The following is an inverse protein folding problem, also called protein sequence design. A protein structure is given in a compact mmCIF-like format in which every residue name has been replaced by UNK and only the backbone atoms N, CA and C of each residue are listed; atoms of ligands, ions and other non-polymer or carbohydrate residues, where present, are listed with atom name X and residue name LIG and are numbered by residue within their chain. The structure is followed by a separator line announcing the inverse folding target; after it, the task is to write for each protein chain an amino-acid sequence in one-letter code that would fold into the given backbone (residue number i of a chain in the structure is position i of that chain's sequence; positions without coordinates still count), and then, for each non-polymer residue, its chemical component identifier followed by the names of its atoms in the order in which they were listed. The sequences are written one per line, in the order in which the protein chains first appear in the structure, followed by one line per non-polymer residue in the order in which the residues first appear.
data_IF_199062913689
#
_entry.id   IF_199062913689
#
_cell.length_a   1.000
_cell.length_b   1.000
_cell.length_c   1.000
_cell.angle_alpha   90.00
_cell.angle_beta   90.00
_cell.angle_gamma   90.00
#
_symmetry.space_group_name_H-M   'P 1'
#
loop_
_entity.id
_entity.type
_entity.pdbx_description
1 polymer ?
#
# COMPACT_ATOMS: atom_id res chain seq x y z
N UNK A 1 -20.47 41.39 -0.50
CA UNK A 1 -20.42 40.80 0.89
C UNK A 1 -21.21 41.04 2.05
N UNK A 2 -22.27 39.42 2.27
CA UNK A 2 -22.94 38.79 2.66
C UNK A 2 -22.78 39.21 4.09
N UNK A 3 -23.95 40.21 4.96
CA UNK A 3 -23.24 40.17 6.44
C UNK A 3 -23.58 39.54 7.44
N UNK A 4 -23.11 38.00 7.22
CA UNK A 4 -23.22 36.37 7.63
C UNK A 4 -22.05 36.64 8.71
N UNK A 5 -22.51 36.77 10.55
CA UNK A 5 -21.94 36.70 11.40
C UNK A 5 -21.85 35.74 11.99
N UNK A 6 -21.67 34.30 12.32
CA UNK A 6 -21.70 33.61 13.36
C UNK A 6 -21.13 33.95 14.67
N UNK A 7 -21.63 34.88 15.23
CA UNK A 7 -20.89 35.79 16.61
C UNK A 7 -21.60 34.70 17.65
N UNK A 8 -20.59 34.07 18.05
CA UNK A 8 -20.10 32.69 18.94
C UNK A 8 -19.68 33.65 19.90
N UNK A 9 -19.86 33.94 21.27
CA UNK A 9 -18.95 33.89 22.13
C UNK A 9 -18.92 32.63 22.75
N UNK A 10 -17.71 32.32 23.78
CA UNK A 10 -17.15 31.09 24.66
C UNK A 10 -16.23 31.09 25.59
N UNK A 11 -16.31 30.13 26.28
CA UNK A 11 -14.99 29.81 27.58
C UNK A 11 -14.36 28.73 26.85
N UNK A 12 -13.00 28.49 26.94
CA UNK A 12 -12.20 27.62 26.84
C UNK A 12 -11.88 27.27 28.41
N UNK A 13 -12.50 25.82 28.32
CA UNK A 13 -13.18 24.62 29.08
C UNK A 13 -11.58 24.06 29.60
N UNK A 14 -10.92 23.83 28.71
CA UNK A 14 -9.78 22.56 28.57
C UNK A 14 -8.73 23.51 27.35
N UNK A 15 -7.04 23.11 27.58
CA UNK A 15 -6.60 22.92 26.22
C UNK A 15 -4.98 22.64 26.94
N UNK A 16 -4.89 21.04 26.15
CA UNK A 16 -3.92 20.25 26.04
C UNK A 16 -3.01 19.98 24.74
N UNK A 17 -1.80 19.83 24.67
CA UNK A 17 -0.99 19.33 23.83
C UNK A 17 -1.12 18.02 23.37
N UNK A 18 -1.52 17.78 22.17
CA UNK A 18 -2.07 16.22 21.90
C UNK A 18 -0.91 16.48 20.44
N UNK A 19 0.38 15.26 20.35
CA UNK A 19 1.16 14.98 19.96
C UNK A 19 1.46 16.28 18.55
N UNK A 20 1.81 17.47 19.13
CA UNK A 20 2.64 18.51 18.78
C UNK A 20 1.59 19.67 17.97
N UNK A 21 0.13 19.38 18.07
CA UNK A 21 -0.62 20.18 17.80
C UNK A 21 -1.72 20.82 19.18
N UNK A 22 -2.32 21.81 19.45
CA UNK A 22 -3.28 22.24 20.30
C UNK A 22 -4.25 21.37 20.30
N UNK A 23 -4.79 21.06 21.21
CA UNK A 23 -6.43 20.79 21.33
C UNK A 23 -7.39 21.47 22.53
N UNK A 24 -8.15 21.97 22.35
CA UNK A 24 -8.98 23.03 23.23
C UNK A 24 -10.41 22.12 23.62
N UNK A 25 -11.34 22.31 24.64
CA UNK A 25 -12.64 22.02 24.83
C UNK A 25 -13.28 23.55 24.60
N UNK A 26 -14.13 23.69 24.02
CA UNK A 26 -14.63 25.01 24.51
C UNK A 26 -16.33 24.70 24.51
N UNK A 27 -16.90 25.74 25.09
CA UNK A 27 -18.06 26.07 25.04
C UNK A 27 -18.26 27.07 24.29
N UNK A 28 -19.14 27.08 23.57
CA UNK A 28 -19.78 28.26 22.95
C UNK A 28 -21.32 28.62 22.80
N UNK A 29 -21.50 30.17 23.66
CA UNK A 29 -22.66 30.59 23.37
C UNK A 29 -22.95 31.33 22.22
N UNK A 30 -24.25 31.03 21.60
CA UNK A 30 -25.25 32.00 20.20
C UNK A 30 -25.16 33.26 21.03
N UNK A 31 -24.39 34.83 20.40
CA UNK A 31 -24.87 35.89 21.27
C UNK A 31 -26.28 36.07 21.03
N UNK A 32 -26.85 37.37 21.35
CA UNK A 32 -28.59 37.23 21.27
C UNK A 32 -28.64 37.99 20.28
N UNK A 33 -27.51 38.59 19.48
CA UNK A 33 -27.91 39.18 18.13
C UNK A 33 -27.92 37.95 16.89
N UNK A 34 -27.46 36.90 17.29
CA UNK A 34 -27.54 35.80 16.20
C UNK A 34 -28.86 35.54 15.63
N UNK A 35 -29.05 35.45 14.44
CA UNK A 35 -30.16 35.22 13.65
C UNK A 35 -29.79 33.38 13.66
N UNK A 36 -30.08 32.47 13.66
CA UNK A 36 -30.34 31.58 13.43
C UNK A 36 -31.13 30.62 12.74
N UNK A 37 -31.73 30.66 11.72
CA UNK A 37 -32.83 30.45 11.07
C UNK A 37 -32.83 29.90 9.37
N UNK A 38 -31.59 28.97 9.08
CA UNK A 38 -32.10 28.14 8.20
C UNK A 38 -31.35 27.03 8.79
N UNK A 39 -32.32 26.34 8.72
CA UNK A 39 -32.04 24.18 8.18
C UNK A 39 -31.09 24.30 7.32
N UNK A 40 -30.32 23.69 7.15
CA UNK A 40 -29.27 23.19 6.59
C UNK A 40 -30.34 22.59 5.25
N UNK A 41 -30.95 23.01 4.03
CA UNK A 41 -31.14 22.48 2.66
C UNK A 41 -30.29 21.68 2.98
N UNK A 42 -30.31 20.16 3.11
CA UNK A 42 -29.40 18.99 2.48
C UNK A 42 -29.87 19.28 0.90
N UNK A 43 -29.42 20.63 0.40
CA UNK A 43 -29.34 20.42 -1.33
C UNK A 43 -29.12 18.56 -1.44
N UNK A 44 -29.55 17.85 -2.70
CA UNK A 44 -29.75 16.92 -3.62
C UNK A 44 -28.13 16.56 -3.96
N UNK A 45 -27.05 15.30 -3.09
CA UNK A 45 -26.16 15.24 -2.82
C UNK A 45 -25.38 15.58 -4.60
N UNK A 46 -24.55 16.91 -4.59
CA UNK A 46 -23.97 17.00 -5.75
C UNK A 46 -22.52 15.99 -6.04
N UNK A 47 -23.01 15.27 -7.59
CA UNK A 47 -22.00 14.21 -7.65
C UNK A 47 -21.03 15.03 -8.48
N UNK A 48 -19.51 15.57 -7.36
CA UNK A 48 -18.87 15.99 -8.12
C UNK A 48 -17.90 14.67 -8.63
N UNK A 49 -17.93 14.90 -9.71
CA UNK A 49 -16.95 14.12 -10.97
C UNK A 49 -15.81 15.74 -10.92
N UNK A 50 -14.62 15.46 -10.22
CA UNK A 50 -13.79 16.16 -10.17
C UNK A 50 -13.06 16.40 -11.65
N UNK A 51 -13.04 17.60 -12.37
CA UNK A 51 -12.07 17.35 -13.54
C UNK A 51 -10.72 17.08 -13.21
N UNK A 52 -10.27 15.62 -13.30
CA UNK A 52 -8.93 14.74 -13.03
C UNK A 52 -7.80 15.00 -14.06
N UNK A 53 -7.63 16.61 -14.50
CA UNK A 53 -6.59 17.41 -15.73
C UNK A 53 -5.50 17.54 -14.34
N UNK A 54 -5.89 17.37 -13.03
CA UNK A 54 -4.65 17.90 -11.65
C UNK A 54 -2.98 16.95 -12.40
N UNK A 55 -2.96 16.02 -13.50
CA UNK A 55 -1.76 15.13 -13.76
C UNK A 55 -1.76 15.64 -15.30
N UNK A 56 -2.08 16.67 -16.21
CA UNK A 56 -1.82 17.40 -17.27
C UNK A 56 -0.66 18.25 -16.94
N UNK A 57 0.33 18.04 -16.59
CA UNK A 57 1.06 18.92 -16.37
C UNK A 57 2.19 19.58 -18.22
N UNK A 58 1.17 20.28 -18.21
CA UNK A 58 2.08 21.57 -19.17
C UNK A 58 3.49 22.27 -18.86
N UNK A 59 4.11 21.30 -19.00
CA UNK A 59 5.73 21.65 -18.26
C UNK A 59 6.78 20.81 -18.50
N UNK A 60 7.72 21.36 -19.66
CA UNK A 60 8.53 20.79 -19.95
C UNK A 60 9.53 20.74 -19.51
N UNK A 61 9.79 19.79 -17.83
CA UNK A 61 11.68 19.92 -17.63
C UNK A 61 11.51 18.81 -18.18
N UNK A 62 13.12 19.26 -18.37
CA UNK A 62 13.53 17.72 -18.75
C UNK A 62 13.82 16.70 -17.82
N UNK A 63 13.84 15.51 -18.93
CA UNK A 63 13.81 14.02 -17.92
C UNK A 63 15.49 13.94 -17.35
N UNK A 64 15.58 13.69 -16.74
CA UNK A 64 16.99 13.25 -15.65
C UNK A 64 17.23 12.35 -17.21
N UNK A 65 19.07 12.27 -17.58
CA UNK A 65 19.77 11.17 -18.35
C UNK A 65 19.22 9.70 -18.30
N UNK A 66 18.82 8.75 -19.28
CA UNK A 66 18.82 7.66 -18.64
C UNK A 66 20.09 6.54 -18.11
N UNK A 67 19.38 5.51 -16.97
CA UNK A 67 20.86 4.79 -16.41
C UNK A 67 21.12 4.23 -17.88
N UNK A 68 22.70 3.55 -17.70
CA UNK A 68 23.04 2.55 -18.70
C UNK A 68 21.92 1.37 -18.94
N UNK A 69 22.04 1.05 -20.47
CA UNK A 69 21.45 0.17 -20.41
C UNK A 69 22.18 -1.46 -20.28
N UNK A 70 21.81 -1.90 -18.94
CA UNK A 70 21.94 -3.65 -18.84
C UNK A 70 20.78 -4.29 -19.19
N UNK A 71 20.83 -4.34 -20.50
CA UNK A 71 19.97 -5.60 -21.43
C UNK A 71 20.30 -6.78 -21.05
N UNK A 72 19.48 -7.81 -20.38
CA UNK A 72 19.12 -9.03 -20.37
C UNK A 72 17.87 -9.19 -20.67
N UNK A 73 17.83 -10.60 -21.69
CA UNK A 73 16.75 -11.13 -22.39
C UNK A 73 15.53 -11.34 -21.68
N UNK A 74 14.79 -10.73 -20.68
CA UNK A 74 13.74 -11.12 -19.40
C UNK A 74 13.09 -10.16 -19.96
N UNK A 75 11.78 -10.53 -20.13
CA UNK A 75 10.12 -9.07 -20.55
C UNK A 75 10.01 -8.31 -19.17
N UNK A 76 10.90 -8.08 -18.57
CA UNK A 76 10.40 -7.02 -17.30
C UNK A 76 11.18 -6.18 -16.78
N UNK A 77 11.03 -5.09 -15.88
CA UNK A 77 11.71 -4.45 -15.31
C UNK A 77 13.37 -4.56 -14.62
N UNK A 78 14.36 -3.74 -14.98
CA UNK A 78 15.50 -4.77 -14.62
C UNK A 78 15.36 -4.83 -12.86
N UNK A 79 16.11 -5.83 -12.61
CA UNK A 79 16.25 -6.40 -11.39
C UNK A 79 17.15 -5.59 -10.62
N UNK A 80 17.34 -5.19 -9.02
CA UNK A 80 18.40 -4.53 -8.26
C UNK A 80 19.01 -5.33 -6.99
N UNK A 81 20.00 -5.22 -7.09
CA UNK A 81 20.60 -5.57 -5.89
C UNK A 81 19.78 -4.86 -4.51
N UNK A 82 19.23 -5.37 -3.56
CA UNK A 82 18.57 -4.78 -2.93
C UNK A 82 19.09 -4.11 -1.59
N UNK A 83 18.78 -2.45 -1.48
CA UNK A 83 19.71 -1.46 -0.69
C UNK A 83 19.94 -2.26 0.58
N UNK A 84 21.29 -1.68 0.84
CA UNK A 84 21.54 -1.83 2.10
C UNK A 84 21.79 -0.57 3.12
N UNK A 85 21.11 -0.86 4.23
CA UNK A 85 20.96 0.14 5.39
C UNK A 85 21.24 0.15 6.59
N UNK A 86 21.20 0.40 7.70
CA UNK A 86 21.00 0.53 8.82
C UNK A 86 19.53 -0.61 9.33
N UNK A 87 19.88 -1.98 9.85
CA UNK A 87 18.43 -2.52 10.11
C UNK A 87 17.49 -2.96 8.59
N UNK A 88 17.88 -2.87 7.47
CA UNK A 88 17.93 -3.66 6.39
C UNK A 88 17.84 -4.71 6.49
N UNK A 89 16.81 -6.06 6.23
CA UNK A 89 16.76 -7.13 5.63
C UNK A 89 16.45 -7.58 4.45
N UNK A 90 17.90 -8.07 4.15
CA UNK A 90 17.71 -8.72 2.26
C UNK A 90 18.28 -10.32 2.25
N UNK A 91 17.07 -11.14 2.23
CA UNK A 91 16.80 -12.25 1.83
C UNK A 91 17.37 -12.88 0.50
N UNK A 92 18.35 -13.77 0.71
CA UNK A 92 18.74 -14.42 -1.02
C UNK A 92 17.55 -15.36 -1.65
N UNK A 93 16.85 -15.76 -0.25
CA UNK A 93 15.71 -16.90 -0.75
C UNK A 93 14.48 -16.33 -0.97
N UNK A 94 14.39 -14.77 -1.17
CA UNK A 94 13.75 -13.72 -2.32
C UNK A 94 14.10 -13.46 -3.63
N UNK A 95 12.69 -13.01 -3.83
CA UNK A 95 12.93 -12.54 -5.71
C UNK A 95 13.24 -11.11 -5.03
N UNK A 96 14.77 -11.05 -5.93
CA UNK A 96 15.27 -9.59 -6.03
C UNK A 96 14.16 -8.33 -6.93
N UNK A 97 14.50 -7.39 -5.87
CA UNK A 97 13.70 -6.47 -5.71
C UNK A 97 13.77 -5.45 -7.78
N UNK A 98 12.68 -4.68 -7.75
CA UNK A 98 12.74 -4.15 -9.39
C UNK A 98 12.60 -2.89 -9.15
N UNK A 99 13.54 -2.34 -7.94
CA UNK A 99 14.03 -0.89 -7.46
C UNK A 99 15.14 -1.07 -6.04
N UNK A 100 15.44 0.11 -6.16
CA UNK A 100 16.17 0.47 -5.13
C UNK A 100 15.40 0.36 -3.29
N UNK A 101 15.49 -0.74 -2.89
CA UNK A 101 14.79 -1.27 -1.74
C UNK A 101 15.27 -2.14 -1.15
N UNK A 102 15.33 -2.65 0.18
CA UNK A 102 15.37 -3.99 0.74
C UNK A 102 14.15 -4.79 0.77
N UNK A 103 14.57 -5.91 0.98
CA UNK A 103 13.41 -6.76 1.17
C UNK A 103 12.11 -6.42 2.50
N UNK A 104 13.04 -6.18 3.73
CA UNK A 104 12.39 -5.66 5.04
C UNK A 104 13.08 -4.83 5.16
N UNK A 105 12.52 -3.99 6.52
CA UNK A 105 13.57 -2.69 7.05
C UNK A 105 12.84 -2.94 8.57
N UNK A 106 13.80 -3.19 9.37
CA UNK A 106 13.41 -3.32 11.02
C UNK A 106 13.92 -1.70 11.82
N UNK A 107 12.09 -1.25 12.49
CA UNK A 107 12.54 -0.40 13.20
C UNK A 107 11.70 -0.82 14.68
N UNK A 108 12.40 -0.59 15.77
CA UNK A 108 12.01 -1.29 17.19
C UNK A 108 11.73 -2.68 16.95
N UNK A 109 10.30 -2.85 17.53
CA UNK A 109 9.80 -4.52 17.77
C UNK A 109 8.86 -4.58 16.78
N UNK A 110 9.21 -3.82 15.24
CA UNK A 110 8.51 -3.93 13.99
C UNK A 110 8.86 -4.39 12.81
N UNK A 111 9.04 -4.75 11.68
CA UNK A 111 9.26 -5.46 10.45
C UNK A 111 8.35 -4.59 9.14
N UNK A 112 9.11 -3.81 8.28
CA UNK A 112 8.07 -3.45 7.34
C UNK A 112 8.68 -4.41 6.25
N UNK A 113 7.82 -5.08 5.68
CA UNK A 113 8.25 -5.82 4.52
C UNK A 113 8.28 -4.53 3.24
N UNK A 114 8.78 -4.60 1.84
CA UNK A 114 8.25 -3.92 0.69
C UNK A 114 7.33 -4.45 0.14
N UNK A 115 6.66 -3.95 -1.08
CA UNK A 115 5.79 -5.30 -1.67
C UNK A 115 6.21 -6.24 -2.37
N UNK A 116 5.48 -7.27 -1.98
CA UNK A 116 6.09 -8.63 -2.31
C UNK A 116 5.08 -9.25 -3.31
N UNK A 117 5.48 -9.56 -4.01
CA UNK A 117 4.50 -10.32 -5.43
C UNK A 117 5.15 -11.65 -5.58
N UNK A 118 5.14 -12.28 -6.54
CA UNK A 118 4.57 -14.17 -6.55
C UNK A 118 6.01 -14.40 -7.34
N UNK A 119 6.82 -13.74 -7.98
CA UNK A 119 8.16 -13.83 -8.69
C UNK A 119 8.61 -15.38 -7.89
N UNK A 120 9.60 -16.31 -8.10
CA UNK A 120 10.16 -16.68 -7.95
C UNK A 120 11.86 -16.21 -7.46
N UNK A 121 12.65 -16.99 -6.60
CA UNK A 121 13.92 -16.45 -6.28
C UNK A 121 14.55 -17.20 -7.41
N UNK A 122 15.96 -16.31 -8.09
CA UNK A 122 16.70 -17.27 -9.35
C UNK A 122 16.17 -17.16 -10.60
N UNK A 123 14.69 -17.32 -10.58
CA UNK A 123 14.52 -17.39 -11.75
C UNK A 123 13.32 -16.30 -12.13
N UNK A 124 12.89 -15.42 -11.66
CA UNK A 124 12.11 -14.49 -11.74
C UNK A 124 10.60 -15.08 -12.87
N UNK A 125 10.02 -17.01 -12.58
CA UNK A 125 9.04 -16.91 -13.42
C UNK A 125 8.13 -16.50 -11.95
N UNK A 126 6.86 -16.04 -12.59
CA UNK A 126 5.81 -16.25 -11.95
C UNK A 126 4.63 -17.29 -11.95
N UNK A 127 4.30 -18.70 -10.85
CA UNK A 127 3.50 -19.30 -10.80
C UNK A 127 1.74 -18.87 -11.16
N UNK A 128 1.29 -19.81 -11.65
CA UNK A 128 0.29 -19.02 -12.79
C UNK A 128 0.27 -18.71 -13.38
N UNK A 129 1.34 -18.25 -14.24
CA UNK A 129 1.55 -17.28 -15.20
C UNK A 129 1.90 -15.97 -15.39
N UNK A 130 1.91 -15.27 -16.08
CA UNK A 130 1.47 -13.17 -16.38
C UNK A 130 0.40 -12.99 -16.76
N UNK A 131 -0.41 -11.81 -16.43
CA UNK A 131 -1.38 -11.38 -16.71
C UNK A 131 -1.05 -11.25 -18.01
N UNK A 132 -0.10 -10.94 -18.71
CA UNK A 132 0.24 -10.45 -19.85
C UNK A 132 1.19 -10.81 -20.29
N UNK A 133 1.20 -10.83 -21.80
CA UNK A 133 2.62 -11.36 -22.66
C UNK A 133 3.27 -9.69 -23.23
N UNK A 134 4.59 -10.17 -23.76
CA UNK A 134 5.40 -9.36 -23.90
C UNK A 134 4.81 -7.86 -24.63
N UNK A 135 3.89 -7.93 -25.28
CA UNK A 135 3.00 -6.84 -26.20
C UNK A 135 1.81 -6.19 -25.18
N UNK A 136 1.83 -6.87 -24.16
CA UNK A 136 0.75 -6.34 -23.34
C UNK A 136 -0.56 -6.90 -23.33
N UNK A 137 -0.32 -7.91 -24.01
CA UNK A 137 -2.24 -8.61 -24.65
C UNK A 137 -2.48 -9.64 -23.38
N UNK A 138 -3.62 -9.09 -22.86
CA UNK A 138 -4.00 -10.40 -21.75
C UNK A 138 -3.57 -11.54 -21.89
N UNK A 139 -3.48 -12.73 -20.87
CA UNK A 139 -3.26 -14.01 -20.75
C UNK A 139 -4.19 -13.99 -19.89
N UNK A 140 -4.35 -15.81 -19.84
CA UNK A 140 -5.04 -16.53 -18.30
C UNK A 140 -3.66 -16.67 -17.48
N UNK A 141 -4.42 -16.31 -16.09
CA UNK A 141 -3.53 -17.05 -15.22
C UNK A 141 -4.40 -17.38 -14.41
N UNK A 142 -3.35 -17.92 -13.31
CA UNK A 142 -3.95 -18.67 -12.10
C UNK A 142 -3.70 -17.97 -10.65
N UNK A 143 -4.60 -16.56 -10.21
CA UNK A 143 -4.55 -16.11 -9.09
C UNK A 143 -4.34 -16.69 -7.72
N UNK A 144 -4.62 -18.46 -7.66
CA UNK A 144 -4.44 -19.00 -6.81
C UNK A 144 -2.89 -19.36 -6.13
N UNK A 145 -2.16 -19.46 -7.54
CA UNK A 145 -0.66 -19.93 -7.97
C UNK A 145 -0.25 -18.68 -7.74
N UNK A 146 -0.37 -17.56 -7.77
CA UNK A 146 0.16 -16.39 -7.21
C UNK A 146 0.12 -16.06 -6.04
N UNK A 147 -1.07 -16.13 -5.24
CA UNK A 147 -1.28 -15.52 -4.11
C UNK A 147 -0.36 -16.48 -3.39
N UNK A 148 -0.02 -18.01 -3.50
CA UNK A 148 0.41 -18.93 -2.75
C UNK A 148 2.03 -18.76 -2.89
N UNK A 149 2.40 -17.93 -3.91
CA UNK A 149 3.66 -17.54 -4.17
C UNK A 149 4.32 -16.09 -3.28
N UNK A 150 3.05 -15.32 -3.44
CA UNK A 150 3.27 -14.34 -2.83
C UNK A 150 3.40 -14.68 -1.13
N UNK A 151 2.67 -15.49 -0.73
CA UNK A 151 2.36 -15.48 1.07
C UNK A 151 4.41 -16.84 0.86
N UNK A 152 4.35 -17.64 0.37
CA UNK A 152 5.74 -18.16 0.65
C UNK A 152 7.38 -16.92 0.47
N UNK A 153 6.90 -16.53 -0.32
CA UNK A 153 7.95 -14.87 -0.21
C UNK A 153 8.12 -14.39 0.89
N UNK A 154 6.79 -14.09 1.55
CA UNK A 154 6.45 -13.56 2.75
C UNK A 154 7.36 -14.33 4.23
N UNK A 155 6.65 -15.55 3.90
CA UNK A 155 7.50 -16.80 4.81
C UNK A 155 9.21 -16.11 4.84
N UNK A 156 9.40 -16.62 3.71
CA UNK A 156 11.26 -16.34 3.51
C UNK A 156 11.79 -15.04 3.84
N UNK A 157 11.29 -14.36 3.64
CA UNK A 157 11.46 -13.06 4.11
C UNK A 157 11.51 -12.52 5.54
N UNK A 158 10.31 -13.10 6.41
CA UNK A 158 9.97 -13.21 7.79
C UNK A 158 11.36 -13.72 8.43
N UNK A 159 11.12 -14.99 7.48
CA UNK A 159 12.60 -15.97 8.46
C UNK A 159 13.91 -15.62 8.48
N UNK A 160 14.32 -14.90 7.14
CA UNK A 160 15.59 -14.10 7.00
C UNK A 160 16.03 -13.16 8.09
N UNK A 161 14.77 -12.40 8.15
CA UNK A 161 14.69 -11.41 9.61
C UNK A 161 14.59 -12.03 11.03
N UNK A 162 14.57 -13.33 11.32
CA UNK A 162 14.84 -14.43 12.30
C UNK A 162 13.10 -14.44 12.79
N UNK A 163 12.14 -14.04 11.97
CA UNK A 163 10.67 -13.82 12.54
C UNK A 163 9.83 -15.38 11.78
N UNK A 164 8.29 -15.13 11.71
CA UNK A 164 7.35 -16.19 10.83
C UNK A 164 6.83 -15.44 10.78
N UNK A 165 5.52 -16.27 10.19
CA UNK A 165 4.52 -16.00 9.59
C UNK A 165 3.27 -15.94 10.71
N UNK A 166 3.26 -16.43 11.79
CA UNK A 166 2.60 -16.15 12.94
C UNK A 166 3.29 -14.58 13.59
N UNK A 167 3.82 -13.60 12.93
CA UNK A 167 4.36 -12.56 13.19
C UNK A 167 3.86 -11.48 12.97
N UNK A 168 3.28 -11.82 11.14
CA UNK A 168 2.34 -11.22 10.66
C UNK A 168 0.93 -10.61 11.15
N UNK A 169 0.93 -8.96 11.34
CA UNK A 169 0.15 -7.94 12.40
C UNK A 169 -0.97 -6.99 10.88
N UNK A 170 -0.74 -7.15 10.04
CA UNK A 170 -1.12 -6.00 9.18
C UNK A 170 -0.69 -6.67 7.61
N UNK A 171 -1.43 -6.65 6.60
CA UNK A 171 -1.49 -6.75 5.13
C UNK A 171 -2.35 -6.05 4.52
N UNK A 172 -1.92 -5.14 3.62
CA UNK A 172 -2.34 -4.24 2.37
C UNK A 172 -2.17 -5.25 0.97
N UNK A 173 -2.87 -5.72 0.73
CA UNK A 173 -3.55 -6.74 -1.12
C UNK A 173 -3.89 -5.64 -2.25
N UNK A 174 -2.75 -5.21 -3.00
CA UNK A 174 -3.20 -5.33 -3.86
C UNK A 174 -3.79 -6.16 -5.32
N UNK A 175 -5.15 -6.44 -5.91
CA UNK A 175 -5.41 -6.95 -7.13
C UNK A 175 -5.91 -5.66 -7.98
N UNK A 176 -5.19 -6.73 -9.52
CA UNK A 176 -5.20 -5.65 -11.03
C UNK A 176 -6.28 -6.20 -11.72
N UNK A 177 -7.01 -7.45 -11.32
CA UNK A 177 -8.97 -7.83 -11.32
C UNK A 177 -9.44 -8.40 -10.31
N UNK A 178 -10.09 -6.82 -9.66
CA UNK A 178 -10.80 -7.76 -8.04
C UNK A 178 -12.00 -8.64 -8.60
N UNK A 179 -12.99 -8.67 -9.38
CA UNK A 179 -14.10 -9.19 -9.65
C UNK A 179 -13.75 -10.35 -10.43
N UNK A 180 -12.76 -10.40 -11.10
CA UNK A 180 -12.25 -12.03 -11.23
C UNK A 180 -11.57 -12.72 -10.24
N UNK A 181 -10.52 -11.76 -9.53
CA UNK A 181 -9.83 -12.98 -8.61
C UNK A 181 -10.00 -13.07 -7.31
N UNK A 182 -10.58 -11.82 -6.51
CA UNK A 182 -11.25 -11.70 -5.18
C UNK A 182 -11.65 -13.24 -4.42
N UNK A 183 -12.12 -14.34 -4.94
CA UNK A 183 -12.83 -15.35 -4.83
C UNK A 183 -11.46 -16.10 -4.57
N UNK A 184 -10.59 -16.61 -5.69
CA UNK A 184 -9.97 -17.14 -5.45
C UNK A 184 -8.50 -16.75 -4.50
N UNK A 185 -8.26 -15.48 -4.45
CA UNK A 185 -7.39 -14.95 -3.31
C UNK A 185 -7.96 -15.43 -2.12
N UNK A 186 -9.46 -15.04 -1.62
CA UNK A 186 -9.44 -15.20 -0.78
C UNK A 186 -9.86 -16.87 -0.46
N UNK A 187 -9.75 -17.98 -0.89
CA UNK A 187 -9.70 -19.17 -1.07
C UNK A 187 -7.86 -19.48 0.22
N UNK A 188 -6.74 -19.02 -0.93
CA UNK A 188 -5.65 -18.69 -0.44
C UNK A 188 -5.52 -18.28 0.75
N UNK A 189 -5.99 -16.92 0.90
CA UNK A 189 -5.93 -16.41 1.72
C UNK A 189 -6.47 -17.14 3.34
N UNK A 190 -7.79 -17.57 3.15
CA UNK A 190 -8.27 -18.65 4.30
C UNK A 190 -7.12 -19.95 4.63
N UNK A 191 -6.48 -20.73 3.15
CA UNK A 191 -5.88 -21.83 3.91
C UNK A 191 -4.42 -21.39 4.63
N UNK A 192 -3.84 -19.77 4.23
CA UNK A 192 -2.61 -19.37 4.80
C UNK A 192 -2.84 -18.29 6.01
N UNK A 193 -2.52 -17.02 5.64
CA UNK A 193 -2.70 -16.06 6.74
C UNK A 193 -3.93 -15.66 7.04
N UNK A 194 -4.80 -15.79 6.75
CA UNK A 194 -6.27 -16.48 7.46
C UNK A 194 -6.28 -16.97 8.78
N UNK A 195 -5.34 -17.80 8.82
CA UNK A 195 -5.44 -18.76 10.46
C UNK A 195 -4.69 -18.08 11.15
N UNK A 196 -3.03 -17.54 10.64
CA UNK A 196 -2.56 -16.32 11.81
C UNK A 196 -3.82 -15.16 12.30
N UNK A 197 -4.55 -14.75 11.10
CA UNK A 197 -5.41 -13.68 11.69
C UNK A 197 -4.99 -12.16 11.57
N UNK A 198 -3.91 -11.50 11.01
CA UNK A 198 -3.86 -10.51 10.70
C UNK A 198 -4.89 -9.64 10.19
N UNK A 199 -5.03 -8.27 10.40
CA UNK A 199 -5.63 -7.21 9.64
C UNK A 199 -5.46 -7.17 8.94
N UNK A 200 -6.62 -6.75 7.58
CA UNK A 200 -6.10 -6.66 6.04
C UNK A 200 -7.09 -5.66 5.54
N UNK A 201 -6.11 -5.13 4.98
CA UNK A 201 -6.79 -4.21 3.83
C UNK A 201 -7.01 -4.89 2.00
N UNK A 202 -7.79 -4.63 1.11
CA UNK A 202 -7.79 -5.07 -0.39
C UNK A 202 -8.11 -4.25 -1.30
N UNK A 203 -7.12 -3.77 -1.82
CA UNK A 203 -7.56 -2.42 -3.12
C UNK A 203 -7.67 -3.29 -4.74
N UNK A 204 -8.49 -2.85 -5.24
CA UNK A 204 -8.49 -3.07 -6.55
C UNK A 204 -7.37 -1.58 -7.37
N UNK A 205 -6.38 -1.96 -7.93
CA UNK A 205 -5.78 -1.43 -8.82
C UNK A 205 -5.37 -1.43 -10.22
N UNK A 206 -5.01 -0.57 -10.95
CA UNK A 206 -4.58 -0.61 -12.14
C UNK A 206 -3.52 -1.49 -13.03
N UNK A 207 -2.36 -1.32 -12.22
CA UNK A 207 -1.30 -1.85 -12.57
C UNK A 207 -0.42 -2.23 -11.81
N UNK A 208 0.83 -3.02 -11.75
CA UNK A 208 1.62 -3.75 -10.54
C UNK A 208 2.96 -3.33 -11.82
N UNK A 209 4.49 -3.49 -11.18
CA UNK A 209 5.71 -3.09 -11.68
C UNK A 209 6.10 -4.36 -12.70
N UNK A 210 5.49 -5.32 -12.48
CA UNK A 210 5.42 -6.52 -13.65
C UNK A 210 4.14 -6.83 -13.78
N UNK A 211 4.01 -7.68 -14.94
CA UNK A 211 2.60 -8.54 -15.14
C UNK A 211 2.47 -9.83 -14.17
N UNK A 212 2.27 -8.72 -12.76
CA UNK A 212 1.87 -9.93 -11.65
C UNK A 212 -0.02 -9.70 -11.46
N UNK A 213 -0.63 -10.59 -11.09
CA UNK A 213 -2.37 -10.51 -10.32
C UNK A 213 -2.16 -9.81 -9.18
N UNK A 214 -1.27 -10.03 -8.47
CA UNK A 214 -1.15 -9.90 -6.94
C UNK A 214 -0.31 -9.55 -6.07
N UNK A 215 0.36 -8.19 -5.40
CA UNK A 215 1.09 -7.55 -4.27
C UNK A 215 0.37 -7.31 -3.11
N UNK A 216 1.52 -7.70 -2.23
CA UNK A 216 1.02 -7.67 -0.32
C UNK A 216 2.29 -6.64 0.22
N UNK A 217 1.59 -6.11 0.57
CA UNK A 217 2.55 -5.04 1.86
C UNK A 217 2.20 -5.67 3.10
N UNK A 218 3.37 -6.09 3.60
CA UNK A 218 3.10 -6.59 4.82
C UNK A 218 3.94 -5.55 6.59
N UNK A 219 3.09 -5.81 7.71
CA UNK A 219 3.79 -5.36 8.70
C UNK A 219 3.42 -6.32 9.60
N UNK A 220 4.82 -6.53 10.22
CA UNK A 220 4.88 -8.01 11.08
C UNK A 220 5.59 -7.70 12.32
N UNK A 221 5.85 -8.45 13.61
CA UNK A 221 6.28 -7.82 14.79
C UNK A 221 7.53 -8.43 14.58
N UNK A 222 8.73 -7.71 14.83
CA UNK A 222 10.13 -8.15 15.08
C UNK A 222 10.34 -9.44 15.76
N UNK A 223 11.68 -9.87 15.66
CA UNK A 223 11.71 -10.94 16.79
C UNK A 223 12.76 -10.43 17.88
N UNK A 224 12.71 -10.55 19.11
CA UNK A 224 13.50 -9.70 20.07
C UNK A 224 14.77 -10.30 20.27
N UNK A 225 15.54 -9.35 20.06
CA UNK A 225 16.97 -9.47 20.71
C UNK A 225 17.39 -9.78 21.73
N UNK A 226 18.05 -11.36 22.20
CA UNK A 226 18.33 -11.84 23.16
C UNK A 226 19.77 -10.99 23.48
#
# INVERSE_FOLDING_TARGET
MNGNRNNLTGEVLAYEAIHGAGGAVVHLDPTPSGAGDKEYDEDDVEFFSGERNVLDAEGDAPLPEPLPDQSSPSSGPALWEPTTGESSVNSEAAPKPVGMYPHARRVGDLLYLSGVGPRQPGTNAIPGGPISDDQGAPLDYDIKAQTRAVVENITRILEEAGGSIDDVLDVTSFLVDMDRDFSGYNEVWAETLGKVGPTRTTLAIRALPTPIAVEMKVIAKAPQEN
#
